data_IF_532821462893
#
_entry.id   IF_532821462893
#
_cell.length_a   1.000
_cell.length_b   1.000
_cell.length_c   1.000
_cell.angle_alpha   90.00
_cell.angle_beta   90.00
_cell.angle_gamma   90.00
#
_symmetry.space_group_name_H-M   'P 1'
#
loop_
_entity.id
_entity.type
_entity.pdbx_description
1 polymer ?
#
# COMPACT_ATOMS: atom_id res chain seq x y z
N UNK A 1 -17.84 17.12 -3.41
CA UNK A 1 -16.40 16.48 -2.39
C UNK A 1 -15.85 18.15 -1.79
N UNK A 2 -15.59 18.79 -2.56
CA UNK A 2 -14.82 20.10 -2.04
C UNK A 2 -15.63 21.26 -1.44
N UNK A 3 -16.75 21.61 -1.72
CA UNK A 3 -17.98 22.29 -0.49
C UNK A 3 -17.93 21.09 0.26
N UNK A 4 -17.95 20.77 0.75
CA UNK A 4 -18.28 19.84 2.24
C UNK A 4 -16.81 19.35 3.20
N UNK A 5 -15.56 20.19 2.65
CA UNK A 5 -14.63 19.93 3.25
C UNK A 5 -13.98 18.07 3.36
N UNK A 6 -14.73 17.58 2.06
CA UNK A 6 -14.04 16.26 2.01
C UNK A 6 -12.99 15.46 1.57
N UNK A 7 -12.59 14.92 1.37
CA UNK A 7 -11.03 14.19 0.60
C UNK A 7 -11.51 13.37 0.02
N UNK A 8 -10.75 13.13 -1.52
CA UNK A 8 -10.83 12.33 -2.58
C UNK A 8 -9.42 11.79 -2.19
N UNK A 9 -9.78 9.99 -1.74
CA UNK A 9 -8.28 9.97 -2.39
C UNK A 9 -8.14 8.21 -2.98
N UNK A 10 -7.81 8.30 -3.95
CA UNK A 10 -7.49 7.77 -5.29
C UNK A 10 -6.70 6.50 -4.81
N UNK A 11 -6.60 5.72 -4.62
CA UNK A 11 -6.20 4.57 -4.45
C UNK A 11 -5.41 3.60 -6.01
N UNK A 12 -3.96 3.44 -6.08
CA UNK A 12 -3.05 3.24 -7.36
C UNK A 12 -3.13 1.53 -7.00
N UNK A 13 -3.59 1.13 -8.46
CA UNK A 13 -3.86 -0.36 -8.67
C UNK A 13 -2.98 -0.76 -9.73
N UNK A 14 -2.75 -1.89 -9.92
CA UNK A 14 -1.89 -2.60 -10.83
C UNK A 14 -2.56 -2.26 -12.44
N UNK A 15 -2.41 -2.37 -13.31
CA UNK A 15 -2.57 -2.21 -14.71
C UNK A 15 -3.20 -3.62 -15.85
N UNK A 16 -2.14 -4.42 -15.12
CA UNK A 16 -2.32 -5.74 -16.26
C UNK A 16 -3.06 -6.96 -15.36
N UNK A 17 -2.82 -7.01 -14.11
CA UNK A 17 -3.10 -7.93 -12.90
C UNK A 17 -4.60 -7.59 -12.38
N UNK A 18 -5.14 -8.72 -12.03
CA UNK A 18 -6.62 -8.11 -12.29
C UNK A 18 -7.63 -6.86 -12.56
N UNK A 19 -7.76 -5.91 -11.63
CA UNK A 19 -8.55 -4.70 -11.70
C UNK A 19 -7.99 -4.11 -12.96
N UNK A 20 -6.83 -4.26 -13.42
CA UNK A 20 -6.46 -3.70 -14.69
C UNK A 20 -6.84 -2.03 -14.92
N UNK A 21 -6.46 -1.24 -13.95
CA UNK A 21 -6.79 0.54 -13.82
C UNK A 21 -5.92 0.65 -14.37
N UNK A 22 -6.12 1.84 -14.95
CA UNK A 22 -5.78 2.73 -15.52
C UNK A 22 -4.43 3.15 -15.41
N UNK A 23 -4.49 3.93 -14.02
CA UNK A 23 -3.29 4.56 -13.15
C UNK A 23 -2.49 3.15 -12.29
N UNK A 24 -2.03 2.39 -12.90
CA UNK A 24 -1.14 1.81 -12.84
C UNK A 24 0.52 2.19 -12.23
N UNK A 25 1.86 2.07 -12.88
CA UNK A 25 2.74 2.55 -12.91
C UNK A 25 2.97 4.19 -11.59
N UNK A 26 3.36 4.59 -10.08
CA UNK A 26 3.39 5.63 -9.67
C UNK A 26 3.66 6.69 -10.25
N UNK A 27 4.39 6.81 -11.32
CA UNK A 27 4.54 8.39 -12.40
C UNK A 27 4.02 8.38 -12.89
N UNK A 28 2.62 8.17 -13.54
CA UNK A 28 1.36 7.84 -13.90
C UNK A 28 0.26 8.27 -13.08
N UNK A 29 0.47 7.95 -12.12
CA UNK A 29 -0.50 8.40 -10.74
C UNK A 29 0.04 9.75 -10.62
N UNK A 30 1.29 9.78 -10.09
CA UNK A 30 1.70 11.04 -9.88
C UNK A 30 1.42 12.85 -10.60
N UNK A 31 1.45 12.22 -12.07
CA UNK A 31 0.70 12.70 -13.34
C UNK A 31 -0.42 13.06 -13.28
N UNK A 32 -1.55 12.01 -13.01
CA UNK A 32 -2.56 12.28 -13.00
C UNK A 32 -3.14 13.08 -11.56
N UNK A 33 -2.77 12.94 -10.39
CA UNK A 33 -2.84 13.37 -8.89
C UNK A 33 -2.39 14.91 -9.25
N UNK A 34 -1.30 15.36 -10.01
CA UNK A 34 -1.28 16.79 -10.13
C UNK A 34 -1.86 17.15 -11.24
N UNK A 35 -2.64 16.89 -12.04
CA UNK A 35 -3.97 17.34 -13.71
C UNK A 35 -4.67 17.79 -12.24
N UNK A 36 -5.14 16.89 -11.41
CA UNK A 36 -6.43 16.45 -10.39
C UNK A 36 -6.08 18.16 -9.66
N UNK A 37 -5.75 18.27 -8.83
CA UNK A 37 -4.97 19.16 -7.95
C UNK A 37 -5.17 20.68 -8.03
N UNK A 38 -4.43 20.46 -9.40
CA UNK A 38 -4.74 22.03 -10.10
C UNK A 38 -5.76 22.57 -9.90
N UNK A 39 -7.05 21.86 -10.11
CA UNK A 39 -8.74 21.93 -10.00
C UNK A 39 -9.15 21.73 -8.59
N UNK A 40 -8.82 20.60 -7.91
CA UNK A 40 -9.17 20.28 -6.55
C UNK A 40 -8.12 19.84 -6.05
N UNK A 41 -7.82 20.75 -4.50
CA UNK A 41 -6.86 20.83 -4.16
C UNK A 41 -7.14 19.90 -2.89
N UNK A 42 -8.67 19.28 -2.47
CA UNK A 42 -8.34 18.59 -1.92
C UNK A 42 -8.60 16.49 -2.38
N UNK A 43 -7.64 16.05 -3.33
CA UNK A 43 -7.77 15.12 -3.79
C UNK A 43 -6.13 14.89 -3.81
N UNK A 44 -5.87 13.16 -3.31
CA UNK A 44 -4.97 12.59 -2.50
C UNK A 44 -5.03 11.02 -2.86
N UNK A 45 -3.51 10.85 -2.97
CA UNK A 45 -3.51 9.58 -3.11
C UNK A 45 -3.25 8.76 -2.08
N UNK A 46 -3.62 7.22 -2.13
CA UNK A 46 -3.18 5.83 -1.60
C UNK A 46 -2.19 5.13 -2.09
N UNK A 47 -1.28 5.22 -1.13
CA UNK A 47 -0.27 3.67 -1.49
C UNK A 47 -0.26 2.36 -0.49
N UNK A 48 -1.23 1.65 -1.22
CA UNK A 48 -1.08 0.05 -0.94
C UNK A 48 0.55 -0.60 -1.03
N UNK A 49 1.20 -1.33 -0.05
CA UNK A 49 2.17 -1.92 -0.42
C UNK A 49 1.87 -3.18 -0.73
N UNK A 50 0.76 -4.14 -1.22
CA UNK A 50 0.10 -4.78 -1.84
C UNK A 50 0.15 -4.85 -3.14
N UNK A 51 -0.16 -3.37 -3.33
CA UNK A 51 0.21 -3.32 -5.06
C UNK A 51 1.36 -3.27 -5.94
N UNK A 52 2.14 -3.01 -5.26
CA UNK A 52 4.09 -2.47 -5.53
C UNK A 52 3.97 -4.02 -6.79
N UNK A 53 4.38 -4.95 -6.01
CA UNK A 53 4.59 -6.09 -6.79
C UNK A 53 3.97 -6.02 -8.43
N UNK A 54 2.70 -6.07 -7.79
CA UNK A 54 1.79 -6.00 -9.23
C UNK A 54 1.91 -5.04 -10.31
N UNK A 55 2.70 -3.63 -9.96
CA UNK A 55 2.96 -2.60 -10.73
C UNK A 55 4.26 -2.71 -11.32
N UNK A 56 4.74 -3.82 -10.93
CA UNK A 56 6.83 -4.06 -10.63
C UNK A 56 7.35 -3.37 -10.36
N UNK A 57 6.67 -2.22 -9.20
CA UNK A 57 7.67 -0.98 -8.77
C UNK A 57 8.39 -1.59 -7.05
N UNK A 58 8.70 -0.91 -6.51
CA UNK A 58 9.44 -0.89 -5.23
C UNK A 58 8.86 0.01 -3.93
N UNK A 59 8.81 -0.16 -2.81
CA UNK A 59 8.88 0.88 -2.38
C UNK A 59 9.33 2.05 -1.81
N UNK A 60 10.66 1.82 -2.81
CA UNK A 60 11.96 2.81 -3.29
C UNK A 60 11.34 4.01 -4.29
N UNK A 61 10.83 3.10 -5.19
CA UNK A 61 10.79 3.68 -6.06
C UNK A 61 9.34 4.72 -6.36
N UNK A 62 8.41 4.00 -5.37
CA UNK A 62 7.11 4.55 -5.35
C UNK A 62 6.76 6.04 -4.43
N UNK A 63 7.52 5.51 -3.33
CA UNK A 63 7.40 6.47 -2.02
C UNK A 63 7.34 8.09 -2.53
N UNK A 64 8.78 8.36 -3.22
CA UNK A 64 9.76 9.47 -3.31
C UNK A 64 8.56 10.19 -4.39
N UNK A 65 8.05 9.09 -5.73
CA UNK A 65 7.18 9.61 -6.69
C UNK A 65 5.97 10.19 -6.27
N UNK A 66 5.90 9.61 -5.15
CA UNK A 66 4.05 10.18 -5.05
C UNK A 66 4.01 10.89 -4.19
N UNK A 67 5.22 10.98 -3.28
CA UNK A 67 5.36 11.83 -1.78
C UNK A 67 4.10 13.18 -1.92
N UNK A 68 4.54 13.81 -2.62
CA UNK A 68 3.90 15.08 -2.71
C UNK A 68 1.86 15.18 -2.47
N UNK A 69 1.60 14.31 -3.41
CA UNK A 69 -0.24 13.59 -3.32
C UNK A 69 -0.15 11.88 -2.13
N UNK A 70 0.21 12.11 -1.24
CA UNK A 70 0.20 10.57 -0.74
C UNK A 70 -0.47 11.11 0.56
N UNK A 71 -2.23 10.60 0.85
CA UNK A 71 -2.76 10.84 2.43
C UNK A 71 -3.05 9.80 3.14
N UNK A 72 -2.87 8.84 2.73
CA UNK A 72 -3.16 7.01 3.44
C UNK A 72 -2.62 6.36 2.63
N UNK A 73 -2.29 5.33 3.33
CA UNK A 73 -1.39 3.87 3.72
C UNK A 73 -2.04 2.68 3.86
N UNK A 74 -1.81 1.85 2.89
CA UNK A 74 -2.09 0.56 3.28
C UNK A 74 -1.08 -0.72 2.99
N UNK A 75 -0.84 -1.52 4.26
CA UNK A 75 -0.16 -2.57 3.74
C UNK A 75 -0.62 -4.16 4.35
N UNK A 76 -0.48 -4.53 3.17
CA UNK A 76 -1.06 -5.84 3.03
C UNK A 76 0.34 -7.01 2.35
N UNK A 77 -0.57 -8.15 1.76
CA UNK A 77 -0.17 -8.97 1.36
C UNK A 77 -0.47 -9.40 -0.39
N UNK A 78 0.33 -9.93 -1.11
CA UNK A 78 0.17 -10.34 -2.34
C UNK A 78 0.86 -11.15 -2.80
N UNK A 79 0.21 -12.48 -3.92
CA UNK A 79 0.79 -13.38 -4.49
C UNK A 79 0.50 -13.33 -5.76
N UNK A 80 1.62 -12.73 -6.94
CA UNK A 80 1.83 -12.51 -7.76
C UNK A 80 2.84 -13.19 -8.49
N UNK A 81 3.87 -13.91 -8.42
CA UNK A 81 5.01 -14.21 -8.79
C UNK A 81 4.67 -15.86 -9.76
N UNK A 82 3.73 -16.84 -9.46
CA UNK A 82 3.04 -17.53 -9.92
C UNK A 82 1.82 -17.70 -10.33
N UNK A 83 0.86 -17.58 -11.20
CA UNK A 83 -0.41 -17.65 -11.80
C UNK A 83 -1.01 -18.67 -11.78
N UNK A 84 -0.54 -19.59 -11.21
CA UNK A 84 -1.26 -21.04 -10.48
C UNK A 84 -1.04 -21.12 -9.14
N UNK A 85 -0.41 -20.21 -8.64
CA UNK A 85 -0.29 -20.40 -7.11
C UNK A 85 -1.99 -19.92 -6.15
N UNK A 86 -2.41 -20.56 -5.23
CA UNK A 86 -3.59 -19.97 -4.47
C UNK A 86 -3.02 -19.00 -3.94
N UNK A 87 -4.78 -18.11 -3.82
CA UNK A 87 -4.63 -16.87 -3.87
C UNK A 87 -3.57 -15.59 -4.84
N UNK A 88 -3.37 -16.38 -5.84
CA UNK A 88 -3.14 -15.24 -7.11
C UNK A 88 -3.64 -14.20 -6.88
N UNK A 89 -3.21 -12.94 -7.21
CA UNK A 89 -3.58 -11.66 -7.28
C UNK A 89 -3.70 -10.93 -6.03
N UNK A 90 -4.97 -9.73 -6.42
CA UNK A 90 -5.67 -9.39 -5.29
C UNK A 90 -6.23 -9.66 -4.30
N UNK A 91 -5.81 -11.18 -3.68
CA UNK A 91 -6.56 -11.81 -2.69
C UNK A 91 -5.81 -11.39 -1.69
N UNK A 92 -5.46 -10.48 -1.20
CA UNK A 92 -4.96 -9.90 -0.01
C UNK A 92 -4.86 -10.93 1.08
N UNK A 93 -3.96 -12.03 1.14
CA UNK A 93 -3.76 -13.04 1.86
C UNK A 93 -2.83 -12.70 2.86
N UNK A 94 -3.05 -13.20 3.97
CA UNK A 94 -2.23 -12.99 5.55
C UNK A 94 -0.71 -13.12 5.06
N UNK A 95 0.41 -11.78 5.84
CA UNK A 95 1.15 -12.06 6.09
C UNK A 95 2.16 -13.56 5.97
N UNK A 96 3.17 -13.93 5.55
CA UNK A 96 3.96 -15.42 5.72
C UNK A 96 3.06 -16.47 4.86
N UNK A 97 1.75 -16.05 4.10
CA UNK A 97 1.18 -16.89 3.00
C UNK A 97 2.45 -17.46 2.52
N UNK A 98 1.95 -19.25 1.77
CA UNK A 98 2.62 -19.51 0.71
C UNK A 98 3.12 -18.53 -0.19
N UNK A 99 4.28 -18.55 -0.95
CA UNK A 99 4.33 -17.95 -2.13
C UNK A 99 3.87 -16.37 -2.45
N UNK A 100 4.09 -16.01 -1.06
CA UNK A 100 3.58 -14.35 -0.42
C UNK A 100 4.99 -13.78 -0.59
N UNK A 101 4.71 -12.63 -1.86
CA UNK A 101 5.57 -11.66 -2.00
C UNK A 101 5.87 -10.27 -0.53
N UNK A 102 5.36 -10.21 0.47
CA UNK A 102 5.48 -9.76 1.40
C UNK A 102 5.49 -10.33 3.12
N UNK A 103 6.71 -9.81 3.94
CA UNK A 103 6.70 -10.41 5.21
C UNK A 103 7.02 -9.44 6.01
N UNK A 104 7.57 -9.07 6.71
CA UNK A 104 8.40 -8.47 7.94
C UNK A 104 9.28 -7.65 7.08
N UNK A 105 10.10 -8.50 6.46
CA UNK A 105 11.21 -7.51 5.45
C UNK A 105 10.95 -6.37 4.48
N UNK A 106 9.85 -6.47 3.74
CA UNK A 106 9.14 -5.72 3.03
C UNK A 106 8.23 -4.62 3.63
N UNK A 107 7.37 -5.43 4.55
CA UNK A 107 6.75 -4.04 5.80
C UNK A 107 8.39 -3.20 6.12
N UNK A 108 9.25 -3.09 6.63
CA UNK A 108 10.81 -2.43 7.17
C UNK A 108 10.93 -1.74 6.21
N UNK A 109 11.02 -2.31 4.97
CA UNK A 109 11.33 -1.38 3.57
C UNK A 109 10.56 -0.44 3.59
N UNK A 110 8.93 -0.69 3.62
CA UNK A 110 8.03 0.30 3.77
C UNK A 110 7.77 1.27 4.43
N UNK A 111 8.15 1.11 5.48
CA UNK A 111 8.23 1.95 6.55
C UNK A 111 9.52 2.93 6.66
N UNK A 112 10.89 2.00 6.31
CA UNK A 112 11.75 3.15 6.23
C UNK A 112 11.64 4.27 5.14
N UNK A 113 11.24 3.95 3.94
CA UNK A 113 10.32 4.50 2.91
C UNK A 113 9.54 5.80 3.49
N UNK A 114 8.84 5.48 4.36
CA UNK A 114 8.02 6.06 4.92
C UNK A 114 8.64 7.20 5.61
N UNK A 115 9.58 6.85 6.81
CA UNK A 115 10.42 7.31 7.40
C UNK A 115 11.03 8.27 6.83
N UNK A 116 12.07 8.05 5.88
CA UNK A 116 12.95 8.75 4.62
C UNK A 116 12.42 9.99 4.27
N UNK A 117 11.15 9.60 3.54
CA UNK A 117 10.33 10.94 2.82
C UNK A 117 9.56 11.71 4.00
N UNK A 118 9.44 11.84 4.91
CA UNK A 118 9.00 12.71 5.81
C UNK A 118 7.50 12.09 6.62
N UNK A 119 6.88 11.17 6.63
CA UNK A 119 5.80 10.98 6.53
C UNK A 119 6.05 10.50 8.30
N UNK A 120 6.41 10.20 8.72
CA UNK A 120 6.44 9.82 10.55
C UNK A 120 6.49 11.40 10.95
N UNK A 121 5.19 11.76 11.09
CA UNK A 121 5.38 13.59 11.67
C UNK A 121 4.14 13.66 12.46
N UNK A 122 4.93 14.09 14.15
CA UNK A 122 3.68 13.71 14.88
C UNK A 122 2.86 14.94 14.97
N UNK A 123 3.51 16.02 14.33
CA UNK A 123 2.01 17.32 14.02
C UNK A 123 1.16 16.93 13.24
N UNK A 124 1.42 16.25 12.21
CA UNK A 124 0.61 15.98 10.93
C UNK A 124 0.62 14.40 11.25
N UNK A 125 -0.09 13.30 11.77
CA UNK A 125 -0.46 12.08 11.49
C UNK A 125 -1.00 11.75 10.40
N UNK A 126 -0.35 10.27 9.61
CA UNK A 126 -0.54 10.20 8.47
C UNK A 126 -1.78 8.78 9.13
N UNK A 127 -2.60 8.51 7.78
CA UNK A 127 -3.29 6.93 8.53
C UNK A 127 -2.74 5.82 7.74
N UNK A 128 -2.31 4.59 8.57
CA UNK A 128 -1.76 3.46 7.95
C UNK A 128 -2.86 2.48 8.25
N UNK A 129 -3.29 1.77 7.21
CA UNK A 129 -4.01 0.57 7.75
C UNK A 129 -3.48 -1.07 6.93
N UNK A 130 -3.95 -1.78 7.83
CA UNK A 130 -4.24 -3.50 7.24
C UNK A 130 -4.95 -3.44 5.82
N UNK A 131 -4.27 -3.47 4.85
CA UNK A 131 -5.33 -4.69 3.73
C UNK A 131 -5.42 -5.80 3.46
N UNK A 132 -5.83 -6.69 4.26
CA UNK A 132 -5.64 -7.92 4.37
C UNK A 132 -7.32 -8.35 4.57
N UNK A 133 -7.41 -9.76 3.97
CA UNK A 133 -8.44 -10.76 4.44
C UNK A 133 -8.11 -12.83 4.82
N UNK A 134 -8.77 -13.18 4.94
CA UNK A 134 -8.89 -14.76 5.23
C UNK A 134 -8.57 -15.40 4.01
N UNK A 135 -8.07 -16.33 3.88
CA UNK A 135 -7.65 -17.16 2.78
C UNK A 135 -8.74 -18.58 3.16
N UNK A 136 -9.52 -18.71 2.29
CA UNK A 136 -10.51 -20.14 2.67
C UNK A 136 -11.00 -19.93 3.75
N UNK A 137 -10.74 -21.12 4.75
CA UNK A 137 -11.49 -21.07 6.18
C UNK A 137 -10.45 -20.44 7.21
N UNK A 138 -9.42 -19.76 6.88
CA UNK A 138 -8.46 -18.94 8.18
C UNK A 138 -9.47 -18.28 8.81
N UNK A 139 -9.50 -18.26 10.42
CA UNK A 139 -9.71 -17.32 11.29
C UNK A 139 -9.49 -16.01 10.98
N UNK A 140 -10.26 -15.22 11.13
CA UNK A 140 -10.33 -13.69 11.02
C UNK A 140 -9.19 -13.05 11.99
N UNK A 141 -9.34 -13.54 13.35
CA UNK A 141 -9.10 -12.71 14.14
C UNK A 141 -7.47 -12.88 14.35
N UNK A 142 -7.16 -14.44 14.24
CA UNK A 142 -5.70 -14.87 13.69
C UNK A 142 -4.95 -14.42 12.92
N UNK A 143 -5.89 -14.00 11.69
CA UNK A 143 -5.09 -13.22 10.23
C UNK A 143 -5.11 -11.56 10.81
N UNK A 144 -6.13 -11.01 11.27
CA UNK A 144 -5.53 -9.67 12.02
C UNK A 144 -4.15 -9.76 13.03
N UNK A 145 -4.34 -10.45 13.93
CA UNK A 145 -3.01 -10.86 14.68
C UNK A 145 -1.93 -11.49 14.33
N UNK A 146 -1.90 -11.90 12.90
CA UNK A 146 -0.66 -12.01 12.16
C UNK A 146 -0.32 -10.58 11.67
N UNK A 147 -0.95 -9.89 11.52
CA UNK A 147 -0.65 -8.46 10.63
C UNK A 147 -0.34 -7.89 12.29
N UNK A 148 -0.84 -7.67 12.59
CA UNK A 148 -0.13 -7.17 13.91
C UNK A 148 1.38 -7.46 14.38
N UNK A 149 1.23 -8.65 14.41
CA UNK A 149 2.52 -8.84 14.34
C UNK A 149 3.37 -8.77 13.86
N UNK A 150 3.29 -8.72 12.65
CA UNK A 150 4.28 -8.78 11.38
C UNK A 150 4.29 -7.19 11.35
N UNK A 151 3.55 -6.35 11.85
CA UNK A 151 3.77 -4.86 11.92
C UNK A 151 4.84 -4.21 13.33
N UNK A 152 4.41 -4.89 14.15
CA UNK A 152 5.12 -4.41 15.27
C UNK A 152 6.53 -5.04 15.08
N UNK A 153 7.16 -6.23 14.31
CA UNK A 153 8.32 -6.78 14.64
C UNK A 153 9.08 -5.94 13.59
N UNK A 154 8.29 -5.38 12.14
CA UNK A 154 8.99 -4.57 11.37
C UNK A 154 9.40 -3.31 12.10
N UNK A 155 8.45 -2.86 12.66
CA UNK A 155 8.69 -1.89 13.85
C UNK A 155 9.79 -1.53 14.90
N UNK A 156 10.04 -2.68 15.29
CA UNK A 156 10.79 -3.20 16.19
C UNK A 156 12.40 -2.79 15.68
N UNK A 157 12.38 -3.34 14.36
CA UNK A 157 13.82 -3.01 13.69
C UNK A 157 14.09 -2.08 12.79
N UNK A 158 12.88 -1.12 12.80
CA UNK A 158 13.09 0.32 12.31
C UNK A 158 13.76 1.30 13.06
N UNK A 159 15.09 1.11 13.06
CA UNK A 159 16.03 2.06 13.68
C UNK A 159 15.65 3.22 13.68
N UNK A 160 15.82 3.95 14.63
CA UNK A 160 16.02 5.85 14.97
C UNK A 160 16.38 6.63 14.02
#
# INVERSE_FOLDING_TARGET
AQAKGIWVVLEVFAHDIAKKALLGPAPLAARFAADVRASCPNFGLMADLSHFPMTYETSAQVIPVLRPYLTHFHIGNTVCQDPAAPAYGPELPRFGFPTRSHDVPQVLDFLRQLKANGFFCPERPYILTFEIKPWADEDMDVVIANAKRTLNRAWALLED
#
